data_IF_740452967827
#
_entry.id   IF_740452967827
#
_cell.length_a   1.000
_cell.length_b   1.000
_cell.length_c   1.000
_cell.angle_alpha   90.00
_cell.angle_beta   90.00
_cell.angle_gamma   90.00
#
_symmetry.space_group_name_H-M   'P 1'
#
loop_
_entity.id
_entity.type
_entity.pdbx_description
1 polymer ?
#
# COMPACT_ATOMS: atom_id res chain seq x y z
N UNK A 1 -4.93 -1.82 17.74
CA UNK A 1 -4.52 -1.76 16.74
C UNK A 1 -5.06 -3.00 16.08
N UNK A 2 -5.46 -2.41 14.95
CA UNK A 2 -5.31 -3.77 13.24
C UNK A 2 -4.63 -2.86 12.37
N UNK A 3 -3.35 -3.89 12.21
CA UNK A 3 -2.72 -3.51 11.55
C UNK A 3 -2.91 -3.35 9.91
N UNK A 4 -3.76 -4.38 9.78
CA UNK A 4 -3.57 -4.86 8.68
C UNK A 4 -4.70 -3.96 7.68
N UNK A 5 -5.81 -3.13 8.82
CA UNK A 5 -6.84 -2.51 8.39
C UNK A 5 -5.64 -0.70 8.51
N UNK A 6 -5.16 -0.60 8.79
CA UNK A 6 -4.21 0.43 9.60
C UNK A 6 -3.20 0.76 7.96
N UNK A 7 -2.37 -0.43 7.53
CA UNK A 7 -1.73 -0.50 6.43
C UNK A 7 -2.37 -0.27 5.03
N UNK A 8 -3.63 -1.06 5.28
CA UNK A 8 -4.41 -0.76 3.83
C UNK A 8 -5.24 0.82 3.56
N UNK A 9 -5.85 1.50 4.69
CA UNK A 9 -6.14 2.75 4.31
C UNK A 9 -4.89 3.69 4.35
N UNK A 10 -3.50 3.46 4.69
CA UNK A 10 -2.63 4.73 4.68
C UNK A 10 -1.46 4.17 3.24
N UNK A 11 -1.96 2.69 2.62
CA UNK A 11 -1.28 2.56 1.23
C UNK A 11 -2.80 3.26 0.53
N UNK A 12 -4.06 3.46 1.07
CA UNK A 12 -4.74 4.07 -0.50
C UNK A 12 -4.55 5.51 -0.38
N UNK A 13 -4.36 5.61 1.24
CA UNK A 13 -4.26 7.28 1.71
C UNK A 13 -3.15 7.81 0.35
N UNK A 14 -1.68 7.30 0.83
CA UNK A 14 -0.40 8.28 -0.21
C UNK A 14 -1.15 7.61 -1.74
N UNK A 15 -1.39 6.61 -2.04
CA UNK A 15 -1.92 6.20 -3.52
C UNK A 15 -2.60 7.38 -3.85
N UNK A 16 -3.91 7.71 -3.68
CA UNK A 16 -4.30 8.49 -3.87
C UNK A 16 -4.08 10.11 -3.91
N UNK A 17 -3.32 10.24 -3.14
CA UNK A 17 -2.86 11.58 -3.04
C UNK A 17 -1.75 11.65 -4.23
N UNK A 18 -0.93 10.55 -4.35
CA UNK A 18 -0.25 11.12 -5.74
C UNK A 18 -0.91 10.64 -7.09
N UNK A 19 -2.50 10.76 -6.60
CA UNK A 19 -3.20 10.49 -8.37
C UNK A 19 -2.53 9.44 -8.98
N UNK A 20 -2.22 8.13 -8.42
CA UNK A 20 -2.51 6.66 -8.82
C UNK A 20 -3.81 6.15 -9.08
N UNK A 21 -4.07 5.41 -9.91
CA UNK A 21 -5.13 4.36 -10.02
C UNK A 21 -4.34 3.06 -9.24
N UNK A 22 -5.47 2.05 -8.54
CA UNK A 22 -4.62 1.13 -8.02
C UNK A 22 -3.91 0.12 -9.25
N UNK A 23 -4.55 -0.03 -10.62
CA UNK A 23 -3.30 -0.92 -11.58
C UNK A 23 -2.63 -0.23 -12.31
N UNK A 24 -2.51 1.44 -12.21
CA UNK A 24 -0.92 2.32 -11.99
C UNK A 24 0.29 1.96 -11.47
N UNK A 25 -0.35 2.07 -9.98
CA UNK A 25 0.44 1.95 -8.54
C UNK A 25 0.78 0.45 -8.84
N UNK A 26 -0.24 -0.40 -9.09
CA UNK A 26 0.56 -1.77 -9.11
C UNK A 26 1.61 -1.62 -10.25
N UNK A 27 1.90 -1.85 -11.08
CA UNK A 27 2.31 -1.57 -12.32
C UNK A 27 3.50 -0.89 -11.99
N UNK A 28 3.03 0.26 -11.14
CA UNK A 28 4.75 0.91 -10.26
C UNK A 28 5.52 0.05 -9.70
N UNK A 29 4.97 -0.36 -9.16
CA UNK A 29 5.59 -1.47 -7.63
C UNK A 29 5.88 -2.92 -7.71
N UNK A 30 5.64 -3.25 -9.46
CA UNK A 30 5.77 -4.85 -9.74
C UNK A 30 4.86 -5.58 -9.74
N UNK A 31 3.76 -5.50 -9.01
CA UNK A 31 2.50 -6.16 -8.35
C UNK A 31 1.73 -6.42 -9.21
N UNK A 32 0.78 -6.98 -8.93
CA UNK A 32 -0.49 -7.13 -8.98
C UNK A 32 -1.69 -6.28 -8.93
N UNK A 33 -2.82 -5.76 -9.52
CA UNK A 33 -3.44 -4.65 -9.05
C UNK A 33 -4.30 -5.41 -7.92
N UNK A 34 -4.69 -6.97 -8.29
CA UNK A 34 -5.44 -7.49 -7.51
C UNK A 34 -5.01 -7.89 -6.07
N UNK A 35 -3.57 -7.76 -6.41
CA UNK A 35 -3.38 -7.70 -4.76
C UNK A 35 -3.47 -6.46 -3.90
N UNK A 36 -3.08 -5.33 -4.67
CA UNK A 36 -3.31 -4.07 -4.50
C UNK A 36 -4.66 -3.64 -3.60
N UNK A 37 -5.47 -4.41 -5.05
CA UNK A 37 -7.04 -3.93 -4.34
C UNK A 37 -7.44 -5.02 -2.74
N UNK A 38 -6.67 -6.09 -2.71
CA UNK A 38 -6.99 -7.01 -1.48
C UNK A 38 -6.35 -6.33 -0.25
N UNK A 39 -5.10 -5.88 -0.06
CA UNK A 39 -4.70 -4.91 0.67
C UNK A 39 -5.28 -4.02 1.30
N UNK A 40 -5.43 -3.04 -0.03
CA UNK A 40 -6.20 -2.15 0.39
C UNK A 40 -8.13 -2.21 1.05
N UNK A 41 -8.37 -3.56 0.52
CA UNK A 41 -9.82 -4.33 1.13
C UNK A 41 -9.63 -4.75 2.79
N UNK A 42 -9.04 -5.08 2.96
CA UNK A 42 -7.65 -5.77 4.16
C UNK A 42 -8.12 -7.21 4.57
N UNK A 43 -8.14 -7.40 2.96
CA UNK A 43 -8.63 -9.01 2.84
C UNK A 43 -7.00 -9.77 2.96
N UNK A 44 -5.33 -9.03 2.79
CA UNK A 44 -4.45 -9.82 2.59
C UNK A 44 -3.42 -9.33 3.60
N UNK A 45 -2.84 -9.84 4.16
CA UNK A 45 -1.56 -9.21 4.87
C UNK A 45 -0.44 -9.19 3.96
N UNK A 46 0.47 -8.35 4.08
CA UNK A 46 1.74 -8.31 3.22
C UNK A 46 3.01 -8.74 3.10
N UNK A 47 3.79 -9.34 3.06
CA UNK A 47 5.23 -9.71 3.06
C UNK A 47 6.35 -8.11 3.14
N UNK A 48 7.18 -8.56 3.78
CA UNK A 48 8.19 -7.54 4.31
C UNK A 48 8.71 -6.84 2.93
N UNK A 49 9.11 -7.63 1.88
CA UNK A 49 9.80 -7.39 0.56
C UNK A 49 8.48 -6.08 -0.31
N UNK A 50 7.21 -6.94 0.19
CA UNK A 50 6.10 -6.26 -0.82
C UNK A 50 6.21 -4.57 -0.10
N UNK A 51 5.97 -4.74 1.28
CA UNK A 51 5.98 -3.70 1.80
C UNK A 51 7.27 -1.95 1.62
N UNK A 52 8.33 -2.59 1.63
CA UNK A 52 9.31 -2.20 0.63
C UNK A 52 9.19 -1.81 -0.60
N UNK A 53 8.58 -2.74 -1.68
CA UNK A 53 8.45 -1.91 -3.10
C UNK A 53 7.32 -0.63 -2.69
N UNK A 54 6.16 -1.23 -1.94
CA UNK A 54 5.46 -0.09 -1.83
C UNK A 54 5.56 1.01 -1.24
N UNK A 55 6.24 1.44 -0.57
CA UNK A 55 7.18 2.56 -0.05
C UNK A 55 7.81 2.93 -1.04
N UNK A 56 9.11 2.12 -1.51
CA UNK A 56 9.56 2.50 -2.80
C UNK A 56 8.88 3.40 -3.72
N UNK A 57 7.47 2.71 -3.65
CA UNK A 57 7.16 3.27 -5.09
C UNK A 57 6.12 4.58 -4.60
N UNK A 58 5.67 4.52 -3.62
CA UNK A 58 5.30 6.14 -2.87
C UNK A 58 6.05 6.96 -2.43
N UNK A 59 7.52 6.72 -2.82
CA UNK A 59 8.37 7.58 -1.55
C UNK A 59 8.63 8.31 -0.66
N UNK A 60 7.99 7.38 0.13
CA UNK A 60 7.94 7.44 1.71
C UNK A 60 8.89 6.33 2.67
N UNK A 61 8.77 6.68 3.70
CA UNK A 61 9.58 6.20 4.73
C UNK A 61 8.67 5.14 4.86
N UNK A 62 8.97 3.56 5.88
CA UNK A 62 7.88 2.37 5.44
C UNK A 62 6.90 3.23 6.50
N UNK A 63 7.86 3.29 7.82
CA UNK A 63 6.91 3.46 8.93
C UNK A 63 5.76 4.39 8.56
N UNK A 64 5.66 5.23 7.90
CA UNK A 64 4.37 5.72 7.66
C UNK A 64 3.46 5.39 7.28
N UNK A 65 3.43 3.96 6.73
CA UNK A 65 2.17 3.16 6.30
C UNK A 65 1.68 2.28 7.44
N UNK A 66 2.24 2.65 8.76
CA UNK A 66 2.06 2.26 9.86
C UNK A 66 1.39 3.48 10.57
N UNK A 67 1.28 4.11 10.70
CA UNK A 67 1.02 5.33 11.40
C UNK A 67 -0.84 5.52 11.95
N UNK A 68 -0.96 5.20 12.79
CA UNK A 68 -2.17 5.52 12.88
C UNK A 68 -2.58 7.34 12.78
N UNK A 69 -3.80 7.45 12.27
CA UNK A 69 -4.00 8.86 12.45
C UNK A 69 -5.35 8.83 13.34
#
# INVERSE_FOLDING_TARGET
MDIVKVFGDNLKKYRTEKGLSQEAFADKCGLHRTYISAVECYRRSISLENIQRIADALEIDTYKLFMEE
#
